data_IF_032413188840
#
_entry.id   IF_032413188840
#
_cell.length_a   1.000
_cell.length_b   1.000
_cell.length_c   1.000
_cell.angle_alpha   90.00
_cell.angle_beta   90.00
_cell.angle_gamma   90.00
#
_symmetry.space_group_name_H-M   'P 1'
#
loop_
_entity.id
_entity.type
_entity.pdbx_description
1 polymer ?
#
# COMPACT_ATOMS: atom_id res chain seq x y z
N UNK A 1 -20.11 -20.50 5.93
CA UNK A 1 -18.54 -20.53 6.35
C UNK A 1 -18.22 -19.85 8.09
N UNK A 2 -17.99 -21.00 8.96
CA UNK A 2 -17.84 -20.45 9.83
C UNK A 2 -16.88 -19.72 10.49
N UNK A 3 -17.51 -17.80 10.92
CA UNK A 3 -16.41 -16.79 11.53
C UNK A 3 -15.71 -17.38 12.57
N UNK A 4 -15.71 -18.72 13.20
CA UNK A 4 -14.97 -19.17 14.47
C UNK A 4 -13.70 -19.41 14.22
N UNK A 5 -13.52 -20.09 12.62
CA UNK A 5 -12.21 -19.96 12.37
C UNK A 5 -11.07 -19.47 12.36
N UNK A 6 -11.63 -18.61 11.62
CA UNK A 6 -10.64 -17.12 11.32
C UNK A 6 -9.85 -16.40 12.79
N UNK A 7 -11.25 -16.23 13.62
CA UNK A 7 -10.70 -15.89 14.87
C UNK A 7 -9.62 -16.73 15.99
N UNK A 8 -10.11 -18.39 15.22
CA UNK A 8 -8.39 -19.09 16.15
C UNK A 8 -7.42 -18.97 16.04
N UNK A 9 -7.30 -18.81 14.78
CA UNK A 9 -6.24 -17.79 13.87
C UNK A 9 -5.57 -16.88 14.49
N UNK A 10 -6.27 -15.54 14.96
CA UNK A 10 -6.54 -14.53 15.33
C UNK A 10 -5.90 -15.03 16.68
N UNK A 11 -6.40 -15.27 17.41
CA UNK A 11 -5.95 -16.24 18.69
C UNK A 11 -4.51 -16.86 18.82
N UNK A 12 -4.27 -17.85 17.96
CA UNK A 12 -3.14 -18.57 17.70
C UNK A 12 -2.27 -17.62 17.85
N UNK A 13 -2.42 -16.42 16.30
CA UNK A 13 -1.55 -15.60 16.75
C UNK A 13 -0.49 -14.54 18.24
N UNK A 14 -2.02 -14.87 18.34
CA UNK A 14 -1.36 -13.94 19.91
C UNK A 14 -0.74 -14.60 20.97
N UNK A 15 -0.92 -16.10 21.14
CA UNK A 15 -0.84 -17.19 22.39
C UNK A 15 0.61 -17.34 21.81
N UNK A 16 0.95 -18.18 20.61
CA UNK A 16 1.99 -18.35 19.95
C UNK A 16 3.16 -17.80 19.57
N UNK A 17 4.59 -18.26 19.47
CA UNK A 17 5.70 -17.29 19.51
C UNK A 17 5.66 -17.95 17.80
N UNK A 18 6.11 -16.27 17.40
CA UNK A 18 5.73 -16.32 15.95
C UNK A 18 7.13 -17.12 15.23
N UNK A 19 8.45 -17.19 16.17
CA UNK A 19 9.72 -17.92 15.32
C UNK A 19 9.38 -19.37 15.06
N UNK A 20 8.38 -20.38 15.70
CA UNK A 20 8.23 -21.56 15.99
C UNK A 20 6.59 -22.32 15.09
N UNK A 21 5.95 -21.32 15.45
CA UNK A 21 5.10 -21.86 15.28
C UNK A 21 4.14 -21.25 14.27
N UNK A 22 5.04 -19.84 13.78
CA UNK A 22 4.47 -19.20 12.13
C UNK A 22 4.30 -19.68 11.10
N UNK A 23 5.10 -20.60 10.50
CA UNK A 23 4.75 -21.46 9.44
C UNK A 23 3.70 -22.46 9.15
N UNK A 24 3.91 -22.79 10.52
CA UNK A 24 2.01 -23.97 10.31
C UNK A 24 0.96 -23.10 10.60
N UNK A 25 1.19 -22.15 11.08
CA UNK A 25 -0.01 -21.13 11.54
C UNK A 25 -0.47 -20.77 9.89
N UNK A 26 0.69 -20.06 9.22
CA UNK A 26 0.16 -19.53 7.65
C UNK A 26 0.11 -20.96 6.67
N UNK A 27 0.56 -21.79 6.70
CA UNK A 27 0.20 -23.00 5.97
C UNK A 27 -1.41 -23.42 6.21
N UNK A 28 -1.98 -23.75 7.33
CA UNK A 28 -2.97 -23.72 8.39
C UNK A 28 -4.35 -22.48 7.50
N UNK A 29 -3.64 -21.64 7.31
CA UNK A 29 -4.37 -20.39 6.99
C UNK A 29 -4.57 -20.15 5.67
N UNK A 30 -3.32 -20.42 5.24
CA UNK A 30 -3.40 -20.81 3.46
C UNK A 30 -4.73 -21.86 2.69
N UNK A 31 -4.29 -23.32 3.16
CA UNK A 31 -5.51 -24.22 3.39
C UNK A 31 -6.57 -23.60 3.56
N UNK A 32 -7.51 -22.93 4.74
CA UNK A 32 -8.66 -22.60 4.54
C UNK A 32 -8.97 -21.29 3.82
N UNK A 33 -7.89 -20.64 3.46
CA UNK A 33 -8.37 -19.96 2.65
C UNK A 33 -8.65 -20.50 0.89
N UNK A 34 -8.11 -21.09 0.80
CA UNK A 34 -8.18 -22.08 -0.63
C UNK A 34 -9.65 -22.97 -0.39
N UNK A 35 -10.02 -23.60 0.58
CA UNK A 35 -11.08 -24.32 0.87
C UNK A 35 -12.04 -22.98 1.01
N UNK A 36 -12.20 -21.99 0.92
CA UNK A 36 -12.83 -20.67 1.00
C UNK A 36 -13.15 -20.55 -0.12
N UNK A 37 -12.22 -19.65 -1.13
CA UNK A 37 -12.25 -19.84 -2.35
C UNK A 37 -12.97 -20.54 -3.44
N UNK A 38 -12.34 -22.11 -3.01
CA UNK A 38 -13.02 -23.83 -3.88
C UNK A 38 -14.86 -23.13 -3.65
N UNK A 39 -15.49 -22.63 -2.11
CA UNK A 39 -16.43 -23.34 -1.81
C UNK A 39 -17.42 -22.01 -2.30
N UNK A 40 -16.99 -20.73 -3.27
CA UNK A 40 -16.93 -19.95 -4.28
C UNK A 40 -17.62 -18.71 -3.05
N UNK A 41 -16.53 -18.39 -2.27
CA UNK A 41 -16.93 -17.20 -1.29
C UNK A 41 -16.09 -16.05 -2.17
N UNK A 42 -16.79 -14.68 -2.11
CA UNK A 42 -15.72 -13.29 -3.25
C UNK A 42 -14.69 -13.26 -2.19
N UNK A 43 -13.66 -12.78 -3.01
CA UNK A 43 -12.23 -11.85 -2.44
C UNK A 43 -12.93 -11.32 -1.02
N UNK A 44 -13.57 -10.67 -1.37
CA UNK A 44 -13.99 -9.18 -0.77
C UNK A 44 -14.39 -9.27 0.95
N UNK A 45 -15.33 -10.55 0.93
CA UNK A 45 -15.34 -10.86 2.36
C UNK A 45 -14.61 -12.28 2.76
N UNK A 46 -13.86 -12.44 1.82
CA UNK A 46 -12.66 -13.58 3.25
C UNK A 46 -11.53 -12.58 3.68
N UNK A 47 -11.34 -11.39 2.59
CA UNK A 47 -10.44 -10.32 3.19
C UNK A 47 -11.28 -9.32 4.24
N UNK A 48 -12.48 -9.40 4.37
CA UNK A 48 -12.89 -8.55 5.54
C UNK A 48 -13.00 -9.39 6.50
N UNK A 49 -13.51 -10.83 6.42
CA UNK A 49 -13.11 -11.91 7.38
C UNK A 49 -11.72 -12.03 8.24
N UNK A 50 -10.74 -11.93 7.33
CA UNK A 50 -9.42 -12.67 7.91
C UNK A 50 -8.26 -10.98 8.00
N UNK A 51 -9.33 -10.03 8.01
CA UNK A 51 -8.49 -8.73 8.22
C UNK A 51 -7.84 -8.72 9.61
N UNK A 52 -8.30 -9.02 10.76
CA UNK A 52 -7.88 -8.88 12.21
C UNK A 52 -6.30 -10.12 12.00
N UNK A 53 -6.37 -11.11 11.36
CA UNK A 53 -5.55 -12.13 11.15
C UNK A 53 -3.96 -11.74 10.35
N UNK A 54 -5.01 -10.80 9.27
CA UNK A 54 -3.64 -10.21 7.91
C UNK A 54 -2.95 -8.86 8.57
N UNK A 55 -3.51 -7.80 9.05
CA UNK A 55 -3.50 -7.02 10.24
C UNK A 55 -2.33 -7.31 11.19
N UNK A 56 -2.28 -8.65 12.02
CA UNK A 56 -0.95 -9.41 12.54
C UNK A 56 -0.01 -9.55 11.99
N UNK A 57 -0.44 -10.49 11.00
CA UNK A 57 0.45 -11.05 9.98
C UNK A 57 1.84 -10.12 9.76
N UNK A 58 1.01 -8.74 9.09
CA UNK A 58 2.00 -7.25 8.69
C UNK A 58 2.76 -6.36 9.62
N UNK A 59 1.65 -6.78 10.84
CA UNK A 59 2.65 -6.16 12.23
C UNK A 59 3.66 -7.09 12.90
N UNK A 60 3.68 -8.03 12.78
CA UNK A 60 5.04 -9.03 13.28
C UNK A 60 6.34 -9.32 12.13
N UNK A 61 6.92 -9.87 12.64
CA UNK A 61 8.14 -10.37 11.92
C UNK A 61 7.54 -11.88 10.67
N UNK A 62 6.54 -12.21 10.88
CA UNK A 62 5.88 -12.86 10.50
C UNK A 62 5.35 -12.51 8.69
N UNK A 63 5.25 -11.65 8.70
CA UNK A 63 4.88 -11.09 7.27
C UNK A 63 6.38 -11.37 5.82
N UNK A 64 7.40 -11.30 6.59
CA UNK A 64 8.67 -12.15 5.58
C UNK A 64 8.21 -13.58 5.34
N UNK A 65 7.64 -14.23 6.32
CA UNK A 65 7.23 -15.81 6.14
C UNK A 65 5.92 -15.78 5.34
N UNK A 66 5.14 -15.31 5.32
CA UNK A 66 3.76 -14.74 4.58
C UNK A 66 4.10 -14.72 3.10
N UNK A 67 5.04 -13.49 3.21
CA UNK A 67 5.55 -13.18 1.58
C UNK A 67 6.39 -14.21 1.13
N UNK A 68 7.54 -15.12 1.35
CA UNK A 68 8.12 -16.32 1.16
C UNK A 68 7.09 -17.38 0.77
N UNK A 69 6.33 -17.54 1.57
CA UNK A 69 5.20 -18.86 1.37
C UNK A 69 4.06 -18.62 0.42
N UNK A 70 3.25 -17.36 0.33
CA UNK A 70 1.95 -17.16 -0.11
C UNK A 70 2.52 -16.68 -1.70
N UNK A 71 3.59 -15.42 -1.47
CA UNK A 71 3.52 -14.45 -2.60
C UNK A 71 4.71 -15.57 -3.38
N UNK A 72 5.83 -16.07 -2.61
CA UNK A 72 6.61 -16.32 -2.90
C UNK A 72 6.41 -17.85 -4.22
N UNK A 73 6.56 -19.07 -3.00
CA UNK A 73 6.23 -19.95 -3.20
C UNK A 73 5.38 -21.16 -4.03
N UNK A 74 3.48 -20.38 -3.83
CA UNK A 74 2.69 -20.83 -3.80
C UNK A 74 2.17 -19.97 -5.08
N UNK A 75 2.62 -18.61 -5.04
CA UNK A 75 2.33 -17.57 -5.85
C UNK A 75 0.50 -17.70 -5.90
N UNK A 76 0.12 -17.06 -4.64
CA UNK A 76 -1.72 -17.14 -5.05
C UNK A 76 -1.63 -15.33 -5.00
N UNK A 77 -2.23 -15.34 -6.23
CA UNK A 77 -2.66 -13.57 -6.45
C UNK A 77 -3.67 -12.76 -5.46
N UNK A 78 -4.75 -13.69 -4.81
CA UNK A 78 -5.77 -13.04 -3.75
C UNK A 78 -5.39 -12.93 -3.02
N UNK A 79 -4.58 -14.07 -2.22
CA UNK A 79 -4.17 -13.49 -1.24
C UNK A 79 -3.33 -12.50 -1.26
N UNK A 80 -2.12 -12.91 -2.09
CA UNK A 80 -0.83 -11.49 -2.03
C UNK A 80 -1.47 -10.34 -1.98
N UNK A 81 -3.06 -9.98 -2.98
CA UNK A 81 -3.97 -8.74 -2.85
C UNK A 81 -4.47 -8.18 -1.46
N UNK A 82 -4.31 -9.22 -0.81
CA UNK A 82 -5.31 -9.05 0.70
C UNK A 82 -4.25 -9.04 1.60
N UNK A 83 -3.22 -9.37 1.97
CA UNK A 83 -2.08 -8.85 2.15
C UNK A 83 -1.58 -7.89 2.18
N UNK A 84 -1.26 -7.43 0.40
CA UNK A 84 -0.53 -5.80 0.15
C UNK A 84 -1.60 -4.39 0.51
N UNK A 85 -2.85 -5.46 0.66
CA UNK A 85 -4.11 -3.93 0.95
C UNK A 85 -4.04 -4.00 2.64
N UNK A 86 -3.31 -4.61 3.55
CA UNK A 86 -2.77 -4.46 4.69
C UNK A 86 -1.47 -3.41 5.19
N UNK A 87 -1.13 -4.37 4.01
CA UNK A 87 0.82 -3.41 4.48
C UNK A 87 0.18 -1.77 3.76
N UNK A 88 -0.45 -1.83 3.01
CA UNK A 88 -0.56 -0.19 2.33
C UNK A 88 -1.53 0.38 3.25
N UNK A 89 -2.72 -0.33 3.95
CA UNK A 89 -2.71 0.77 5.12
C UNK A 89 -2.39 1.06 6.14
N UNK A 90 -1.39 0.16 6.17
CA UNK A 90 -0.03 0.49 7.51
C UNK A 90 1.51 1.06 7.01
N UNK A 91 2.05 1.26 5.72
CA UNK A 91 2.81 1.69 5.23
C UNK A 91 2.87 2.36 4.11
N UNK A 92 1.73 3.07 3.74
CA UNK A 92 1.50 4.21 2.47
C UNK A 92 2.27 5.50 1.99
N UNK A 93 2.02 6.22 3.79
CA UNK A 93 2.92 6.94 4.09
C UNK A 93 4.46 6.86 4.98
N UNK A 94 4.47 5.83 4.78
CA UNK A 94 5.62 4.94 5.63
C UNK A 94 7.17 6.55 5.28
N UNK A 95 8.03 6.68 6.33
CA UNK A 95 8.92 8.40 6.13
C UNK A 95 10.03 7.63 5.88
N UNK A 96 10.35 6.25 5.83
CA UNK A 96 11.38 4.91 6.25
C UNK A 96 11.26 3.89 5.15
N UNK A 97 12.44 3.03 4.78
CA UNK A 97 12.60 2.23 4.09
C UNK A 97 12.05 1.03 5.31
N UNK A 98 11.43 -0.04 4.70
CA UNK A 98 11.65 -1.36 5.75
C UNK A 98 12.82 -2.38 5.20
N UNK A 99 13.61 -2.60 6.42
CA UNK A 99 14.73 -3.67 6.25
C UNK A 99 13.97 -4.90 6.74
N UNK A 100 14.23 -5.99 5.70
CA UNK A 100 14.03 -7.59 6.39
C UNK A 100 15.29 -8.27 6.38
N UNK A 101 15.00 -9.02 7.27
CA UNK A 101 16.43 -10.50 7.51
C UNK A 101 16.33 -11.37 6.78
N UNK A 102 16.74 -11.40 5.72
CA UNK A 102 16.77 -11.97 4.16
C UNK A 102 17.71 -14.01 4.32
N UNK A 103 18.35 -13.76 5.38
CA UNK A 103 19.27 -15.06 5.61
C UNK A 103 18.85 -15.73 5.74
N UNK A 104 17.56 -15.93 6.08
CA UNK A 104 16.62 -17.51 5.78
C UNK A 104 16.03 -17.83 4.68
N UNK A 105 15.72 -17.11 3.19
CA UNK A 105 15.07 -17.16 2.32
C UNK A 105 16.06 -17.82 1.38
N UNK A 106 16.02 -18.39 0.43
CA UNK A 106 16.36 -19.02 -0.67
C UNK A 106 16.36 -17.71 -2.13
N UNK A 107 17.19 -18.05 -2.91
CA UNK A 107 17.25 -16.88 -3.78
C UNK A 107 16.49 -16.67 -4.65
N UNK A 108 15.74 -17.96 -5.24
CA UNK A 108 14.74 -18.39 -5.91
C UNK A 108 13.66 -17.38 -5.52
N UNK A 109 13.24 -17.39 -4.29
CA UNK A 109 12.31 -16.77 -3.28
C UNK A 109 12.17 -15.09 -2.98
N UNK A 110 13.24 -15.01 -2.44
CA UNK A 110 13.58 -13.64 -2.63
C UNK A 110 13.36 -12.71 -3.31
N UNK A 111 13.82 -13.03 -4.69
CA UNK A 111 13.94 -12.61 -6.26
C UNK A 111 12.25 -12.98 -6.50
N UNK A 112 11.78 -13.89 -6.27
CA UNK A 112 10.26 -14.24 -6.85
C UNK A 112 9.53 -13.17 -5.73
N UNK A 113 9.30 -12.98 -4.96
CA UNK A 113 8.70 -12.10 -3.72
C UNK A 113 9.32 -10.62 -4.04
N UNK A 114 10.37 -9.81 -4.66
CA UNK A 114 10.95 -8.85 -4.73
C UNK A 114 9.63 -8.26 -5.96
N UNK A 115 9.87 -9.07 -7.13
CA UNK A 115 8.69 -8.81 -8.17
C UNK A 115 7.38 -8.73 -8.48
N UNK A 116 7.11 -9.80 -7.45
CA UNK A 116 5.77 -9.94 -7.25
C UNK A 116 5.05 -8.94 -6.34
N UNK A 117 6.13 -8.48 -5.13
CA UNK A 117 5.34 -7.19 -4.39
C UNK A 117 5.00 -6.15 -5.03
N UNK A 118 5.91 -5.58 -6.72
CA UNK A 118 5.90 -4.35 -6.78
C UNK A 118 4.82 -4.97 -8.18
N UNK A 119 4.29 -6.15 -8.59
CA UNK A 119 3.19 -6.27 -9.52
C UNK A 119 2.17 -6.27 -8.57
N UNK A 120 2.05 -6.39 -6.83
CA UNK A 120 0.89 -6.03 -6.16
C UNK A 120 0.40 -5.09 -5.85
N UNK A 121 1.37 -4.15 -6.12
CA UNK A 121 1.41 -2.09 -5.77
C UNK A 121 1.44 -1.85 -4.41
N UNK A 122 2.14 -2.77 -3.63
CA UNK A 122 2.45 -2.67 -2.41
C UNK A 122 3.38 -1.36 -2.30
N UNK A 123 2.93 -0.68 -1.13
CA UNK A 123 4.51 0.82 -1.05
C UNK A 123 5.52 0.67 -1.10
N UNK A 124 6.16 1.10 -1.93
CA UNK A 124 7.71 1.71 -2.01
C UNK A 124 8.44 1.46 -1.11
N UNK A 125 8.22 2.06 0.03
CA UNK A 125 9.01 1.77 1.51
C UNK A 125 9.10 -0.23 1.76
N UNK A 126 8.22 -0.76 1.29
CA UNK A 126 8.09 -2.30 1.33
C UNK A 126 9.12 -2.55 0.66
N UNK A 127 8.44 -2.88 -0.86
CA UNK A 127 9.00 -3.47 -2.07
C UNK A 127 10.62 -2.45 -2.31
N UNK A 128 11.16 -1.43 -2.34
CA UNK A 128 12.33 -1.06 -2.35
C UNK A 128 13.12 -1.46 -1.28
N UNK A 129 12.28 -1.61 0.37
CA UNK A 129 12.79 -2.44 1.03
C UNK A 129 13.51 -3.70 0.77
N UNK A 130 12.60 -4.68 0.58
CA UNK A 130 12.81 -5.79 -0.21
C UNK A 130 14.16 -5.95 -1.08
N UNK A 131 14.47 -5.18 -1.64
CA UNK A 131 15.47 -5.23 -3.14
C UNK A 131 16.64 -4.79 -2.61
N UNK A 132 16.32 -3.78 -1.33
CA UNK A 132 17.61 -3.40 -0.65
C UNK A 132 18.27 -3.91 -0.01
N UNK A 133 17.57 -4.86 0.94
CA UNK A 133 17.57 -5.86 1.91
C UNK A 133 18.36 -6.88 1.46
N UNK A 134 17.99 -7.71 -0.39
CA UNK A 134 18.19 -8.94 -1.03
C UNK A 134 20.03 -8.04 -1.08
N UNK A 135 20.11 -7.47 -0.99
CA UNK A 135 21.93 -6.71 -2.20
C UNK A 135 22.74 -6.85 -0.27
N UNK A 136 21.93 -6.65 0.56
CA UNK A 136 22.78 -6.48 2.09
C UNK A 136 23.28 -8.20 2.70
N UNK A 137 21.71 -8.72 2.70
CA UNK A 137 21.60 -9.77 3.55
C UNK A 137 22.03 -11.46 2.34
N UNK A 138 22.33 -11.44 1.29
CA UNK A 138 22.30 -12.32 0.31
C UNK A 138 23.67 -12.23 -0.61
N UNK A 139 24.32 -13.48 -0.59
CA UNK A 139 25.62 -13.52 -1.84
C UNK A 139 25.31 -12.97 -3.08
N UNK A 140 26.10 -11.98 -3.45
CA UNK A 140 25.62 -11.38 -4.72
C UNK A 140 26.10 -12.67 -6.04
N UNK A 141 24.95 -12.76 -6.24
CA UNK A 141 24.54 -13.76 -7.68
C UNK A 141 23.94 -12.49 -8.85
N UNK A 142 24.10 -13.77 -10.38
CA UNK A 142 23.79 -12.95 -11.22
C UNK A 142 21.94 -12.95 -11.30
N UNK A 143 21.34 -13.39 -10.41
CA UNK A 143 19.76 -13.89 -10.55
C UNK A 143 19.69 -12.38 -9.49
N UNK A 144 20.42 -12.18 -8.92
CA UNK A 144 20.00 -10.81 -7.24
C UNK A 144 20.24 -9.71 -8.24
N UNK A 145 21.34 -9.55 -8.63
CA UNK A 145 22.08 -8.19 -9.12
C UNK A 145 20.92 -8.03 -10.81
N UNK A 146 20.16 -8.70 -11.35
CA UNK A 146 19.35 -8.39 -12.54
C UNK A 146 18.10 -8.12 -12.32
N UNK A 147 17.93 -8.74 -10.79
CA UNK A 147 16.23 -8.91 -9.85
C UNK A 147 16.26 -7.49 -9.63
N UNK A 148 17.38 -6.98 -8.22
CA UNK A 148 17.41 -5.63 -7.81
C UNK A 148 17.47 -4.32 -8.77
N UNK A 149 18.12 -4.79 -10.18
CA UNK A 149 18.13 -3.62 -10.84
C UNK A 149 16.83 -3.58 -11.81
N UNK A 150 16.03 -4.76 -11.60
CA UNK A 150 14.68 -4.93 -12.47
C UNK A 150 14.01 -3.54 -11.49
N UNK A 151 13.86 -3.81 -10.04
CA UNK A 151 12.91 -3.50 -9.58
C UNK A 151 13.02 -2.55 -8.85
N UNK A 152 14.63 -1.89 -9.10
CA UNK A 152 14.57 -0.08 -8.48
C UNK A 152 14.60 0.19 -9.85
N UNK A 153 14.74 0.04 -11.11
CA UNK A 153 14.33 0.70 -12.30
C UNK A 153 13.10 0.90 -12.69
N UNK A 154 12.16 -0.71 -12.35
CA UNK A 154 10.43 -0.12 -11.80
C UNK A 154 10.71 0.72 -11.42
N UNK A 155 10.61 0.74 -9.57
CA UNK A 155 9.80 1.88 -8.49
C UNK A 155 10.66 3.29 -8.83
N UNK A 156 11.88 3.51 -9.66
CA UNK A 156 12.44 4.38 -9.92
C UNK A 156 11.31 5.23 -10.99
N UNK A 157 11.48 4.36 -11.70
CA UNK A 157 10.02 5.08 -13.35
C UNK A 157 8.50 5.13 -12.62
N UNK A 158 8.35 4.28 -11.73
CA UNK A 158 6.99 4.34 -11.54
C UNK A 158 6.96 5.41 -10.54
N UNK A 159 7.77 5.50 -9.60
CA UNK A 159 7.37 6.41 -8.26
C UNK A 159 8.91 7.11 -8.10
N UNK A 160 9.09 8.12 -9.06
CA UNK A 160 10.60 8.61 -8.68
C UNK A 160 10.30 9.48 -7.21
N UNK A 161 9.34 10.45 -6.62
CA UNK A 161 9.49 11.58 -5.86
C UNK A 161 9.39 10.63 -4.63
N UNK A 162 8.87 9.41 -4.83
CA UNK A 162 8.72 8.64 -3.73
C UNK A 162 9.88 8.23 -3.11
N UNK A 163 10.66 7.35 -4.13
CA UNK A 163 11.82 6.66 -3.85
C UNK A 163 12.55 7.77 -3.58
N UNK A 164 13.31 9.06 -4.16
CA UNK A 164 13.83 9.77 -3.69
C UNK A 164 13.85 10.25 -2.16
N UNK A 165 12.58 10.63 -1.87
CA UNK A 165 12.35 11.13 -0.53
C UNK A 165 12.49 9.87 0.36
N UNK A 166 12.28 8.47 0.24
CA UNK A 166 12.41 7.17 1.33
C UNK A 166 14.55 7.48 0.96
N UNK A 167 14.52 6.98 0.09
CA UNK A 167 16.15 7.26 0.10
C UNK A 167 17.26 8.09 0.41
N UNK A 168 16.61 9.37 0.63
CA UNK A 168 16.95 10.80 1.45
C UNK A 168 17.00 10.48 2.81
N UNK A 169 16.07 10.24 3.31
CA UNK A 169 15.28 9.92 4.86
C UNK A 169 16.65 9.43 5.44
N UNK A 170 16.98 10.60 6.20
CA UNK A 170 18.23 10.78 7.59
C UNK A 170 18.29 9.36 8.65
N UNK A 171 16.97 8.13 8.37
CA UNK A 171 17.13 7.30 9.55
C UNK A 171 16.84 6.39 8.40
N UNK A 172 17.11 6.35 6.99
CA UNK A 172 17.37 5.17 6.13
C UNK A 172 18.12 4.05 7.29
N UNK A 173 17.84 2.73 6.86
CA UNK A 173 18.50 1.91 7.72
C UNK A 173 19.43 1.05 6.66
N UNK A 174 19.63 1.65 5.00
CA UNK A 174 20.58 1.51 3.97
C UNK A 174 21.13 2.25 3.50
N UNK A 175 21.22 3.78 4.56
CA UNK A 175 22.65 4.72 4.43
C UNK A 175 23.94 4.01 3.40
N UNK A 176 24.35 3.21 4.12
CA UNK A 176 25.73 2.67 3.75
C UNK A 176 25.35 1.78 2.35
N UNK A 177 24.35 1.49 2.04
CA UNK A 177 24.18 0.37 1.28
C UNK A 177 24.44 1.06 -0.40
N UNK A 178 25.74 0.46 -1.13
CA UNK A 178 26.09 1.42 -2.35
C UNK A 178 25.10 1.48 -3.35
N UNK A 179 24.14 0.39 -3.39
CA UNK A 179 23.14 0.68 -4.60
C UNK A 179 21.99 1.25 -3.98
N UNK A 180 21.77 2.02 -2.81
CA UNK A 180 20.72 2.70 -2.95
C UNK A 180 21.16 4.35 -2.53
N UNK A 181 22.65 4.61 -2.79
CA UNK A 181 23.20 5.81 -3.03
C UNK A 181 23.37 5.71 -4.58
N UNK A 182 23.85 4.83 -5.16
CA UNK A 182 23.76 4.75 -6.61
C UNK A 182 22.57 5.33 -7.14
N UNK A 183 21.27 4.43 -6.68
CA UNK A 183 19.61 4.85 -7.20
C UNK A 183 19.62 6.80 -6.77
N UNK A 184 19.94 6.71 -5.22
CA UNK A 184 19.48 8.24 -5.21
C UNK A 184 20.37 9.23 -5.82
N UNK A 185 21.42 9.16 -6.20
CA UNK A 185 22.12 10.04 -7.11
C UNK A 185 21.39 10.04 -8.20
N UNK A 186 21.02 8.97 -8.68
CA UNK A 186 20.40 8.86 -10.27
C UNK A 186 19.13 9.81 -10.24
N UNK A 187 18.45 9.30 -9.55
CA UNK A 187 16.90 9.93 -9.12
C UNK A 187 17.33 11.49 -8.91
N UNK A 188 17.98 11.80 -7.82
CA UNK A 188 18.47 13.33 -7.75
C UNK A 188 18.52 13.63 -9.02
N UNK A 189 19.68 13.27 -10.45
CA UNK A 189 19.91 13.98 -12.15
C UNK A 189 18.82 13.72 -12.42
N UNK A 190 18.11 12.78 -12.33
CA UNK A 190 16.87 12.55 -13.64
C UNK A 190 15.85 13.69 -13.46
N UNK A 191 15.44 13.28 -11.77
CA UNK A 191 14.67 14.40 -11.25
C UNK A 191 15.08 16.21 -11.26
N UNK A 192 16.50 16.49 -11.26
CA UNK A 192 16.89 17.96 -11.64
C UNK A 192 17.04 18.21 -12.84
N UNK A 193 16.99 16.88 -13.65
CA UNK A 193 17.26 17.80 -15.25
C UNK A 193 15.94 17.25 -15.66
N UNK A 194 14.23 16.96 -14.99
CA UNK A 194 13.21 16.92 -15.41
C UNK A 194 12.89 19.09 -14.78
N UNK A 195 13.39 18.97 -13.82
CA UNK A 195 12.71 20.52 -13.31
C UNK A 195 13.78 21.61 -14.20
N UNK A 196 14.71 21.77 -14.93
CA UNK A 196 15.37 22.23 -15.58
C UNK A 196 14.96 22.28 -17.06
N UNK A 197 13.66 21.82 -17.15
CA UNK A 197 12.43 21.49 -18.83
C UNK A 197 11.98 22.72 -18.91
N UNK A 198 12.02 23.60 -20.15
CA UNK A 198 11.15 24.77 -20.12
C UNK A 198 9.61 24.48 -19.86
N UNK A 199 9.22 25.20 -18.67
CA UNK A 199 8.13 25.38 -18.78
C UNK A 199 6.96 26.05 -19.64
N UNK A 200 6.30 24.74 -20.95
CA UNK A 200 5.65 25.08 -21.66
C UNK A 200 4.26 26.52 -21.21
N UNK A 201 4.09 27.83 -21.22
CA UNK A 201 3.29 28.09 -20.12
C UNK A 201 1.65 27.89 -21.11
N UNK A 202 1.23 27.53 -22.43
CA UNK A 202 0.43 26.46 -23.05
C UNK A 202 -0.14 25.51 -22.45
N UNK A 203 0.66 24.52 -21.52
CA UNK A 203 0.29 23.04 -20.76
C UNK A 203 -0.08 23.81 -19.51
N UNK A 204 0.19 25.19 -19.18
CA UNK A 204 -0.29 25.32 -17.37
C UNK A 204 -1.81 25.48 -17.63
N UNK A 205 -2.69 24.74 -16.92
CA UNK A 205 -3.92 25.36 -16.44
C UNK A 205 -4.00 26.72 -16.11
N UNK A 206 -5.06 27.37 -17.54
CA UNK A 206 -5.55 28.87 -16.99
C UNK A 206 -5.98 29.08 -15.57
N UNK A 207 -6.08 30.25 -15.01
CA UNK A 207 -6.69 31.07 -13.70
C UNK A 207 -8.27 30.54 -14.06
N UNK A 208 -8.79 30.24 -15.24
CA UNK A 208 -10.66 29.82 -15.46
C UNK A 208 -10.31 28.89 -15.01
N UNK A 209 -9.52 27.90 -16.05
CA UNK A 209 -9.52 26.20 -15.67
C UNK A 209 -9.24 25.69 -14.70
N UNK A 210 -8.21 26.26 -13.82
CA UNK A 210 -7.91 26.00 -12.39
C UNK A 210 -9.59 26.45 -11.50
N UNK A 211 -10.10 27.42 -11.97
CA UNK A 211 -11.32 27.53 -10.78
C UNK A 211 -12.71 26.64 -10.96
N UNK A 212 -12.51 26.21 -12.19
CA UNK A 212 -13.62 25.78 -12.51
C UNK A 212 -12.69 24.03 -12.04
N UNK A 213 -11.76 23.76 -12.32
CA UNK A 213 -11.64 22.45 -11.51
C UNK A 213 -11.63 22.24 -10.25
N UNK A 214 -11.66 23.50 -9.11
CA UNK A 214 -11.88 23.64 -8.29
C UNK A 214 -13.10 23.55 -7.70
N UNK A 215 -14.45 24.29 -8.72
CA UNK A 215 -15.78 24.29 -8.79
C UNK A 215 -16.50 22.90 -8.89
N UNK A 216 -15.37 22.12 -10.23
CA UNK A 216 -15.91 20.66 -10.11
C UNK A 216 -15.44 19.58 -9.26
N UNK A 217 -13.92 19.40 -8.39
CA UNK A 217 -13.52 19.36 -7.39
C UNK A 217 -14.83 18.90 -6.43
N UNK A 218 -15.23 20.22 -5.64
CA UNK A 218 -15.93 20.62 -4.43
C UNK A 218 -17.59 19.77 -4.85
N UNK A 219 -17.75 19.64 -6.32
CA UNK A 219 -19.08 19.25 -6.68
C UNK A 219 -19.36 17.66 -6.24
N UNK A 220 -18.01 17.20 -6.79
CA UNK A 220 -17.65 15.76 -6.32
C UNK A 220 -17.59 15.45 -4.80
N UNK A 221 -16.89 16.20 -4.47
CA UNK A 221 -16.41 15.69 -2.73
C UNK A 221 -18.03 16.43 -2.09
N UNK A 222 -18.93 17.22 -2.15
CA UNK A 222 -20.17 17.15 -1.77
C UNK A 222 -21.34 15.96 -2.76
N UNK A 223 -20.93 15.51 -3.70
CA UNK A 223 -21.59 14.43 -4.03
C UNK A 223 -21.67 12.73 -3.22
N UNK A 224 -20.02 12.94 -3.15
CA UNK A 224 -19.73 11.43 -2.37
C UNK A 224 -19.68 11.93 -1.06
N UNK A 225 -19.87 12.84 -0.40
CA UNK A 225 -20.86 13.14 1.33
C UNK A 225 -22.04 13.07 0.94
N UNK A 226 -22.87 13.25 -0.05
CA UNK A 226 -23.94 13.28 0.34
C UNK A 226 -24.49 12.06 0.10
N UNK A 227 -23.94 10.87 -0.83
CA UNK A 227 -24.32 9.79 -1.10
C UNK A 227 -23.97 8.79 0.27
N UNK A 228 -22.54 9.26 0.89
CA UNK A 228 -21.79 8.83 2.11
C UNK A 228 -23.19 9.02 3.17
N UNK A 229 -24.25 10.11 3.80
CA UNK A 229 -24.93 10.65 4.54
C UNK A 229 -26.13 10.08 4.05
N UNK A 230 -26.41 9.88 3.06
CA UNK A 230 -27.42 8.99 2.36
C UNK A 230 -27.49 7.17 2.61
N UNK A 231 -26.49 6.70 2.70
CA UNK A 231 -26.01 4.99 3.45
C UNK A 231 -26.00 5.07 4.42
N UNK A 232 -25.65 6.24 5.12
CA UNK A 232 -25.61 6.17 6.95
C UNK A 232 -26.57 5.81 7.95
N UNK A 233 -26.94 4.75 8.50
CA UNK A 233 -28.08 5.07 9.50
C UNK A 233 -28.06 5.73 10.65
N UNK A 234 -26.81 6.12 10.87
CA UNK A 234 -26.43 7.09 11.71
C UNK A 234 -26.66 9.05 11.71
N UNK A 235 -26.98 8.79 9.67
CA UNK A 235 -27.21 9.96 9.79
C UNK A 235 -28.36 10.29 9.61
N UNK A 236 -29.37 9.76 9.12
CA UNK A 236 -30.98 9.60 9.32
C UNK A 236 -31.42 9.75 10.56
N UNK A 237 -31.08 9.06 11.72
CA UNK A 237 -31.27 8.73 13.15
C UNK A 237 -31.09 10.15 13.71
N UNK A 238 -29.84 11.05 13.54
CA UNK A 238 -28.99 11.81 14.79
C UNK A 238 -28.86 13.04 13.88
N UNK A 239 -28.87 13.72 12.53
CA UNK A 239 -28.42 14.86 11.72
C UNK A 239 -29.67 15.57 11.18
N UNK A 240 -30.68 16.15 11.83
CA UNK A 240 -31.83 17.04 11.62
C UNK A 240 -31.33 18.38 11.15
N UNK A 241 -30.59 18.78 11.27
CA UNK A 241 -29.49 19.70 10.56
C UNK A 241 -28.41 20.28 10.43
N UNK A 242 -27.12 20.35 9.75
CA UNK A 242 -25.77 20.24 9.60
C UNK A 242 -25.84 21.79 9.13
N UNK A 243 -25.34 23.09 9.62
CA UNK A 243 -24.97 23.96 9.41
C UNK A 243 -23.72 24.32 9.13
N UNK A 244 -23.27 24.74 7.99
CA UNK A 244 -21.91 25.06 7.38
C UNK A 244 -21.66 26.30 7.35
N UNK A 245 -21.47 27.08 8.45
CA UNK A 245 -21.03 28.40 8.81
C UNK A 245 -19.15 28.72 8.65
N UNK A 246 -18.55 27.33 8.49
CA UNK A 246 -16.80 27.75 8.58
C UNK A 246 -16.42 26.63 7.65
N UNK A 247 -15.05 27.60 7.06
CA UNK A 247 -14.23 26.40 6.02
C UNK A 247 -13.70 25.09 6.48
N UNK A 248 -13.68 25.47 8.19
CA UNK A 248 -12.79 24.40 9.22
C UNK A 248 -13.39 24.39 10.01
N UNK A 249 -14.40 24.11 10.64
CA UNK A 249 -15.32 23.84 11.87
C UNK A 249 -16.61 23.67 11.76
N UNK A 250 -17.46 23.03 11.53
CA UNK A 250 -18.60 22.01 11.54
C UNK A 250 -19.73 22.46 12.88
N UNK A 251 -20.52 23.31 13.08
CA UNK A 251 -21.38 23.15 13.80
C UNK A 251 -22.35 22.22 13.85
N UNK A 252 -22.64 21.50 14.80
CA UNK A 252 -23.96 20.79 15.40
C UNK A 252 -24.79 20.85 15.60
N UNK A 253 -25.75 21.07 15.71
CA UNK A 253 -27.23 21.37 16.35
C UNK A 253 -27.87 20.34 16.73
N UNK A 254 -27.17 19.41 17.93
CA UNK A 254 -28.55 18.35 18.64
C UNK A 254 -29.58 18.30 19.30
N UNK A 255 -30.84 17.95 18.87
CA UNK A 255 -31.86 18.32 19.77
C UNK A 255 -32.01 17.03 20.55
N UNK A 256 -31.77 17.01 21.94
CA UNK A 256 -32.04 16.40 23.06
C UNK A 256 -33.45 16.91 23.63
N UNK A 257 -34.17 15.96 23.90
CA UNK A 257 -35.55 16.12 24.83
C UNK A 257 -35.85 17.21 25.57
N UNK A 258 -34.88 17.82 25.75
CA UNK A 258 -34.97 19.13 27.05
C UNK A 258 -34.12 20.29 26.81
N UNK A 259 -33.21 20.20 25.46
CA UNK A 259 -32.38 21.43 24.85
C UNK A 259 -31.75 20.84 23.48
N UNK A 260 -31.62 22.34 22.62
CA UNK A 260 -30.55 22.04 21.73
C UNK A 260 -28.95 22.89 22.23
N UNK A 261 -27.95 21.89 21.70
CA UNK A 261 -26.93 21.88 21.72
C UNK A 261 -25.92 21.79 20.85
N UNK A 262 -25.28 22.75 20.87
CA UNK A 262 -24.36 23.30 19.43
C UNK A 262 -23.03 22.54 19.59
N UNK A 263 -22.31 21.65 18.87
CA UNK A 263 -21.42 21.03 18.80
C UNK A 263 -20.49 21.50 18.03
N UNK A 264 -19.20 21.95 18.30
CA UNK A 264 -17.97 22.62 17.48
C UNK A 264 -17.29 21.09 17.11
N UNK A 265 -17.23 20.72 16.05
CA UNK A 265 -16.34 19.39 15.54
C UNK A 265 -15.37 20.33 14.88
N UNK A 266 -13.98 20.29 15.29
CA UNK A 266 -12.87 21.13 14.18
C UNK A 266 -12.67 19.70 13.43
N UNK A 267 -12.69 20.46 11.82
CA UNK A 267 -12.23 19.79 10.77
C UNK A 267 -11.09 19.73 10.69
N UNK A 268 -10.22 18.73 10.73
CA UNK A 268 -9.00 18.43 9.93
C UNK A 268 -8.90 17.91 9.12
N UNK A 269 -8.90 18.82 8.18
CA UNK A 269 -8.80 18.22 6.88
C UNK A 269 -6.71 17.91 6.85
N UNK A 270 -6.82 16.14 6.92
CA UNK A 270 -5.85 15.35 6.92
C UNK A 270 -5.94 15.59 5.59
N UNK A 271 -4.29 16.40 4.48
CA UNK A 271 -4.69 15.97 3.32
C UNK A 271 -3.33 14.52 2.88
N UNK A 272 -3.95 13.88 2.16
CA UNK A 272 -2.83 12.76 1.74
C UNK A 272 -2.78 12.67 0.15
N UNK A 273 -1.77 13.17 0.33
CA UNK A 273 -0.68 13.35 -1.41
C UNK A 273 -0.21 11.91 -1.45
N UNK A 274 -0.44 11.07 -2.28
CA UNK A 274 0.21 9.80 -2.98
C UNK A 274 0.72 9.86 -4.53
N UNK A 275 1.74 9.80 -5.03
CA UNK A 275 2.45 9.27 -6.15
C UNK A 275 1.26 8.48 -6.98
N UNK A 276 1.18 8.39 -7.78
CA UNK A 276 0.85 7.90 -8.73
C UNK A 276 1.76 7.03 -9.81
N UNK A 277 1.88 6.20 -10.05
CA UNK A 277 2.30 5.13 -11.31
C UNK A 277 2.30 6.00 -12.37
N UNK A 278 3.71 6.69 -13.02
CA UNK A 278 3.56 7.23 -13.81
C UNK A 278 3.07 6.71 -15.31
N UNK A 279 3.62 5.51 -15.66
CA UNK A 279 3.07 4.71 -16.75
C UNK A 279 2.22 4.28 -16.33
N UNK A 280 0.94 3.92 -15.42
CA UNK A 280 0.06 4.43 -15.40
C UNK A 280 -0.98 5.11 -16.10
N UNK A 281 -0.41 6.21 -15.81
CA UNK A 281 -1.18 7.46 -16.34
C UNK A 281 -1.15 7.66 -17.51
N UNK A 282 0.64 7.12 -18.52
CA UNK A 282 0.68 7.59 -19.76
C UNK A 282 0.11 6.75 -20.45
N UNK A 283 0.11 5.31 -20.04
CA UNK A 283 -0.82 3.82 -20.64
C UNK A 283 -1.06 2.84 -19.80
N UNK A 284 -2.52 3.01 -19.63
CA UNK A 284 -2.42 1.46 -18.25
C UNK A 284 -2.89 0.67 -19.28
N UNK A 285 -2.58 0.41 -20.45
CA UNK A 285 -2.54 -1.19 -20.46
C UNK A 285 -1.19 -1.60 -20.85
N UNK A 286 -0.40 -0.90 -21.35
CA UNK A 286 1.05 -1.56 -20.86
C UNK A 286 1.85 -1.49 -19.77
N UNK A 287 1.27 -0.29 -18.53
CA UNK A 287 0.89 -0.88 -17.11
C UNK A 287 0.63 -2.31 -16.96
N UNK A 288 -0.47 -2.38 -16.95
CA UNK A 288 -1.04 -4.08 -17.40
C UNK A 288 0.04 -5.03 -17.52
N UNK A 289 0.49 -4.98 -18.50
CA UNK A 289 1.77 -5.36 -18.92
C UNK A 289 2.95 -5.98 -18.45
N UNK A 290 3.62 -4.94 -17.89
CA UNK A 290 4.51 -4.71 -17.22
C UNK A 290 4.37 -5.47 -15.78
N UNK A 291 3.23 -5.28 -15.54
CA UNK A 291 2.78 -5.44 -13.81
C UNK A 291 2.53 -6.92 -13.89
N UNK A 292 1.77 -7.49 -15.24
CA UNK A 292 1.57 -9.04 -15.67
C UNK A 292 3.33 -10.11 -16.04
N UNK A 293 4.23 -9.27 -16.15
CA UNK A 293 5.74 -9.76 -16.57
C UNK A 293 6.42 -9.78 -15.11
N UNK A 294 5.73 -8.82 -14.38
CA UNK A 294 6.42 -8.87 -13.29
C UNK A 294 6.24 -10.03 -12.43
N UNK A 295 4.74 -10.47 -12.06
CA UNK A 295 3.86 -11.49 -11.76
C UNK A 295 4.49 -12.70 -12.52
N UNK A 296 4.76 -13.32 -13.27
CA UNK A 296 5.45 -14.14 -14.18
C UNK A 296 6.33 -14.98 -14.25
N UNK A 297 7.81 -14.07 -14.39
CA UNK A 297 9.11 -14.40 -14.60
C UNK A 297 9.46 -15.20 -13.46
N UNK A 298 8.73 -16.57 -12.58
CA UNK A 298 9.35 -16.81 -11.78
C UNK A 298 10.66 -18.14 -12.16
N UNK A 299 10.73 -18.02 -13.57
CA UNK A 299 11.84 -19.14 -13.53
C UNK A 299 12.65 -18.68 -15.10
N UNK A 300 13.33 -17.91 -15.59
CA UNK A 300 13.95 -18.09 -16.84
C UNK A 300 15.77 -17.86 -16.45
#
# INVERSE_FOLDING_TARGET
MDMMRFNDFYLRLHKGDAKHDGLAILEDFYTLWREAENSGVDADSLQEEAKGVLQRIVAKDLFLLAACEWIGEKGHFKLGKALAHEISVRYLQHTELLKFSLSEATEECATTVARRLCALDVPVAVSLGWALSMSEDLPPSQLITSTIAKVTNFLAKEHPATCKRLLESESSPFADSQVAQQLAKRLATELDALEALPQLVELRMSSEMRRSLRYLRRSESRAVTQRAQGESFLADMFMVSEHFKYSNQVAVEHQNDQQTVETMIPMFTHEMSVELPQTWIADPFFYGHMVADLWKEACQ
#
